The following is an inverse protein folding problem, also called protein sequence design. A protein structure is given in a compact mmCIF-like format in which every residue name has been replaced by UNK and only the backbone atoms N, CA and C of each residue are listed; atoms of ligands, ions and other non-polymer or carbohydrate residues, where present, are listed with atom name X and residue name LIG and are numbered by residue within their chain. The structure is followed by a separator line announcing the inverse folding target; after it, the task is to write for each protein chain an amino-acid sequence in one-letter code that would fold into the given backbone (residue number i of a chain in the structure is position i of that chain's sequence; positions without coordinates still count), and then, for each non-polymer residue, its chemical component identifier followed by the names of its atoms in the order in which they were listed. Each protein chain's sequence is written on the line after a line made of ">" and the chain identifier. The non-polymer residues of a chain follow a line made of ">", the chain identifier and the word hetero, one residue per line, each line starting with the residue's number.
data_IF_924697740018
#
_entry.id   IF_924697740018
#
_cell.length_a   1.000
_cell.length_b   1.000
_cell.length_c   1.000
_cell.angle_alpha   90.00
_cell.angle_beta   90.00
_cell.angle_gamma   90.00
#
_symmetry.space_group_name_H-M   'P 1'
#
loop_
_entity.id
_entity.type
_entity.pdbx_description
1 polymer ?
#
# COMPACT_ATOMS: atom_id res chain seq x y z
N UNK A 1 -90.76 -15.79 -39.79
CA UNK A 1 -89.98 -16.17 -40.48
C UNK A 1 -88.83 -15.91 -41.46
N UNK A 2 -87.38 -15.74 -41.23
CA UNK A 2 -86.60 -14.26 -41.82
C UNK A 2 -86.40 -15.11 -43.20
N UNK A 3 -86.39 -13.72 -44.14
CA UNK A 3 -86.91 -13.80 -45.54
C UNK A 3 -85.19 -14.46 -45.89
N UNK A 4 -85.46 -15.08 -47.16
CA UNK A 4 -84.01 -15.99 -48.36
C UNK A 4 -82.86 -15.18 -48.66
N UNK A 5 -83.06 -14.18 -48.82
CA UNK A 5 -82.37 -13.12 -48.68
C UNK A 5 -81.30 -12.51 -47.99
N UNK A 6 -81.86 -12.28 -46.73
CA UNK A 6 -81.00 -12.10 -45.32
C UNK A 6 -79.96 -13.43 -45.10
N UNK A 7 -80.06 -14.58 -45.44
CA UNK A 7 -79.71 -15.69 -45.42
C UNK A 7 -78.61 -16.12 -45.88
N UNK A 8 -78.41 -15.42 -47.51
CA UNK A 8 -77.43 -15.27 -48.58
C UNK A 8 -76.19 -14.25 -48.07
N UNK A 9 -76.93 -13.22 -47.74
CA UNK A 9 -75.95 -12.09 -46.85
C UNK A 9 -74.82 -12.69 -45.93
N UNK A 10 -75.74 -13.06 -45.01
CA UNK A 10 -74.76 -13.74 -43.71
C UNK A 10 -73.94 -14.68 -43.95
N UNK A 11 -74.15 -15.36 -45.09
CA UNK A 11 -73.18 -16.86 -45.42
C UNK A 11 -71.75 -16.13 -45.93
N UNK A 12 -72.16 -15.18 -47.18
CA UNK A 12 -70.92 -14.51 -47.64
C UNK A 12 -69.99 -13.56 -46.81
N UNK A 13 -70.87 -12.93 -45.76
CA UNK A 13 -69.87 -12.40 -44.69
C UNK A 13 -68.95 -13.12 -43.62
N UNK A 14 -69.78 -14.52 -43.18
CA UNK A 14 -69.37 -15.44 -42.69
C UNK A 14 -67.87 -15.91 -43.64
N UNK A 15 -68.02 -16.40 -44.55
CA UNK A 15 -66.78 -16.72 -45.30
C UNK A 15 -65.63 -15.86 -45.57
N UNK A 16 -65.94 -14.49 -45.45
CA UNK A 16 -65.23 -13.94 -46.11
C UNK A 16 -64.21 -13.48 -44.45
N UNK A 17 -65.20 -13.33 -43.52
CA UNK A 17 -64.42 -13.23 -42.07
C UNK A 17 -64.21 -14.68 -41.59
N UNK A 18 -63.76 -15.75 -42.25
CA UNK A 18 -63.18 -17.59 -41.79
C UNK A 18 -61.81 -17.21 -42.62
N UNK A 19 -61.73 -16.46 -43.99
CA UNK A 19 -60.85 -16.65 -44.70
C UNK A 19 -60.03 -15.14 -44.35
N UNK A 20 -60.21 -14.02 -43.91
CA UNK A 20 -59.18 -13.47 -43.04
C UNK A 20 -58.51 -14.09 -41.44
N UNK A 21 -59.40 -14.80 -40.57
CA UNK A 21 -58.80 -15.81 -39.93
C UNK A 21 -58.10 -16.74 -40.27
N UNK A 22 -58.17 -17.18 -41.24
CA UNK A 22 -57.21 -18.33 -41.86
C UNK A 22 -55.90 -17.71 -42.58
N UNK A 23 -55.99 -16.49 -43.70
CA UNK A 23 -54.56 -15.62 -43.89
C UNK A 23 -53.99 -15.05 -42.78
N UNK A 24 -54.31 -15.12 -42.07
CA UNK A 24 -53.44 -14.13 -40.98
C UNK A 24 -53.26 -15.30 -39.66
N UNK A 25 -52.81 -16.44 -40.20
CA UNK A 25 -52.12 -17.62 -39.77
C UNK A 25 -50.40 -17.19 -40.28
N UNK A 26 -50.27 -15.71 -40.21
CA UNK A 26 -48.46 -15.74 -40.12
C UNK A 26 -47.76 -17.10 -39.87
N UNK A 27 -47.78 -18.00 -40.28
CA UNK A 27 -46.46 -19.01 -39.67
C UNK A 27 -45.01 -17.58 -39.93
N UNK A 28 -44.42 -17.86 -38.78
CA UNK A 28 -43.82 -16.97 -38.85
C UNK A 28 -42.46 -17.81 -38.59
N UNK A 29 -41.85 -17.99 -39.93
CA UNK A 29 -41.24 -18.41 -40.53
C UNK A 29 -39.67 -17.26 -40.68
N UNK A 30 -38.98 -17.59 -39.35
CA UNK A 30 -38.03 -16.25 -39.01
C UNK A 30 -37.09 -17.00 -40.14
N UNK A 31 -36.98 -16.47 -41.45
CA UNK A 31 -36.48 -16.36 -42.41
C UNK A 31 -34.75 -15.58 -41.79
N UNK A 32 -33.82 -16.09 -41.13
CA UNK A 32 -33.07 -15.88 -40.12
C UNK A 32 -31.57 -15.34 -40.86
N UNK A 33 -31.58 -14.12 -40.90
CA UNK A 33 -29.99 -14.14 -41.49
C UNK A 33 -29.64 -12.68 -40.74
N UNK A 34 -30.78 -11.82 -40.09
CA UNK A 34 -30.28 -10.31 -39.20
C UNK A 34 -30.83 -10.85 -38.08
N UNK A 35 -31.53 -12.13 -37.27
CA UNK A 35 -31.43 -12.27 -36.05
C UNK A 35 -29.83 -12.96 -35.81
N UNK A 36 -29.04 -13.77 -36.40
CA UNK A 36 -28.03 -14.20 -36.12
C UNK A 36 -26.68 -13.73 -36.25
N UNK A 37 -27.10 -12.44 -37.00
CA UNK A 37 -25.88 -11.23 -37.03
C UNK A 37 -26.11 -10.53 -35.59
N UNK A 38 -27.39 -10.44 -34.92
CA UNK A 38 -27.82 -9.82 -33.98
C UNK A 38 -26.94 -10.68 -32.55
N UNK A 39 -26.84 -11.96 -32.36
CA UNK A 39 -26.78 -13.34 -31.69
C UNK A 39 -25.33 -13.19 -31.80
N UNK A 40 -24.77 -12.94 -33.45
CA UNK A 40 -23.08 -13.21 -32.85
C UNK A 40 -22.29 -11.62 -32.32
N UNK A 41 -23.52 -10.40 -32.79
CA UNK A 41 -22.73 -9.44 -32.18
C UNK A 41 -22.74 -9.86 -30.85
N UNK A 42 -23.81 -9.92 -29.91
CA UNK A 42 -24.33 -10.24 -28.56
C UNK A 42 -23.07 -11.00 -28.16
N UNK A 43 -23.08 -12.00 -28.60
CA UNK A 43 -22.05 -13.30 -28.50
C UNK A 43 -20.62 -12.85 -28.62
N UNK A 44 -20.32 -12.18 -28.68
CA UNK A 44 -18.71 -11.20 -28.86
C UNK A 44 -18.57 -10.24 -27.52
N UNK A 45 -20.04 -9.43 -27.87
CA UNK A 45 -19.60 -8.61 -26.94
C UNK A 45 -19.69 -8.76 -25.33
N UNK A 46 -20.48 -10.13 -24.96
CA UNK A 46 -20.39 -11.15 -24.02
C UNK A 46 -18.70 -11.62 -23.77
N UNK A 47 -18.60 -12.28 -24.75
CA UNK A 47 -17.22 -12.71 -24.67
C UNK A 47 -16.17 -11.60 -24.44
N UNK A 48 -16.38 -10.34 -24.45
CA UNK A 48 -15.21 -9.25 -24.82
C UNK A 48 -15.40 -9.08 -23.21
N UNK A 49 -17.00 -8.94 -22.80
CA UNK A 49 -16.79 -8.33 -21.15
C UNK A 49 -16.23 -9.78 -20.41
N UNK A 50 -16.44 -10.68 -20.87
CA UNK A 50 -16.24 -11.83 -20.17
C UNK A 50 -14.36 -11.95 -19.97
N UNK A 51 -13.95 -11.85 -21.15
CA UNK A 51 -12.26 -11.94 -21.22
C UNK A 51 -11.58 -10.94 -20.93
N UNK A 52 -12.31 -9.55 -20.46
CA UNK A 52 -11.53 -8.27 -19.91
C UNK A 52 -12.04 -9.24 -18.61
N UNK A 53 -13.15 -8.60 -18.18
CA UNK A 53 -13.41 -9.51 -16.60
C UNK A 53 -12.67 -10.43 -16.19
N UNK A 54 -12.25 -11.17 -16.71
CA UNK A 54 -11.02 -12.42 -16.35
C UNK A 54 -9.92 -12.06 -16.26
N UNK A 55 -9.49 -10.91 -17.31
CA UNK A 55 -8.08 -10.29 -17.47
C UNK A 55 -8.14 -9.35 -16.32
N UNK A 56 -9.04 -8.62 -16.33
CA UNK A 56 -8.95 -7.69 -15.01
C UNK A 56 -8.79 -8.55 -13.42
N UNK A 57 -9.30 -9.11 -13.52
CA UNK A 57 -9.63 -10.37 -12.64
C UNK A 57 -8.15 -11.23 -11.83
N UNK A 58 -7.59 -11.74 -12.79
CA UNK A 58 -6.32 -11.93 -13.32
C UNK A 58 -5.38 -11.31 -12.73
N UNK A 59 -5.05 -10.18 -13.25
CA UNK A 59 -4.24 -8.63 -13.04
C UNK A 59 -4.43 -8.35 -11.42
N UNK A 60 -5.62 -8.34 -10.50
CA UNK A 60 -6.33 -7.85 -9.94
C UNK A 60 -5.79 -9.12 -8.51
N UNK A 61 -5.44 -10.74 -9.31
CA UNK A 61 -5.05 -11.82 -8.50
C UNK A 61 -3.80 -11.50 -8.09
N UNK A 62 -2.90 -11.30 -9.66
CA UNK A 62 -1.44 -10.50 -9.52
C UNK A 62 -0.87 -9.26 -8.39
N UNK A 63 -2.15 -8.24 -8.51
CA UNK A 63 -1.90 -7.89 -7.39
C UNK A 63 -1.79 -7.64 -6.15
N UNK A 64 -2.59 -8.72 -6.30
CA UNK A 64 -2.98 -9.46 -4.46
C UNK A 64 -1.51 -10.35 -4.13
N UNK A 65 -1.19 -10.89 -5.01
CA UNK A 65 -0.55 -11.94 -4.57
C UNK A 65 0.87 -10.77 -4.34
N UNK A 66 0.96 -9.68 -5.02
CA UNK A 66 1.87 -8.60 -4.69
C UNK A 66 1.80 -7.66 -3.04
N UNK A 67 0.57 -8.44 -2.87
CA UNK A 67 0.14 -7.20 -2.02
C UNK A 67 -0.38 -8.25 -0.47
N UNK A 68 -0.17 -9.35 -0.85
CA UNK A 68 -0.74 -10.49 0.17
C UNK A 68 0.44 -10.89 1.19
N UNK A 69 0.69 -9.95 2.42
CA UNK A 69 1.43 -10.55 2.86
C UNK A 69 0.40 -9.96 4.27
N UNK A 70 -1.11 -9.82 4.01
CA UNK A 70 -1.57 -9.02 4.99
C UNK A 70 -2.41 -9.99 5.35
N UNK A 71 -2.87 -10.91 5.56
CA UNK A 71 -4.15 -11.97 5.91
C UNK A 71 -3.75 -13.07 7.19
N UNK A 72 -2.63 -13.22 7.07
CA UNK A 72 -2.51 -14.61 8.02
C UNK A 72 -1.92 -14.39 8.96
N UNK A 73 -1.56 -13.04 9.92
CA UNK A 73 -0.91 -12.53 10.83
C UNK A 73 -1.85 -11.94 12.02
N UNK A 74 -2.84 -12.77 12.14
CA UNK A 74 -3.74 -12.51 13.06
C UNK A 74 -4.48 -13.88 14.01
N UNK A 75 -3.68 -14.58 13.84
CA UNK A 75 -4.09 -15.90 14.73
C UNK A 75 -2.71 -16.85 15.77
N UNK A 76 -1.66 -15.91 15.33
CA UNK A 76 -0.65 -16.64 15.98
C UNK A 76 0.11 -16.02 16.80
N UNK A 77 -0.53 -14.87 17.66
CA UNK A 77 0.36 -13.35 19.06
C UNK A 77 -0.47 -14.07 20.12
N UNK A 78 0.15 -14.85 20.45
CA UNK A 78 -0.53 -15.73 21.44
C UNK A 78 0.09 -16.66 22.10
N UNK A 79 1.47 -17.09 21.65
CA UNK A 79 2.45 -18.52 22.00
C UNK A 79 3.95 -18.33 21.83
N UNK A 80 4.29 -17.28 21.88
CA UNK A 80 5.98 -16.59 21.72
C UNK A 80 6.41 -15.90 22.96
N UNK A 81 5.79 -15.56 23.99
CA UNK A 81 6.65 -15.31 25.05
C UNK A 81 6.61 -15.86 26.49
N UNK A 82 7.41 -17.25 26.31
CA UNK A 82 7.91 -17.89 27.40
C UNK A 82 8.99 -19.14 26.93
N UNK A 83 10.30 -18.75 26.61
CA UNK A 83 11.11 -19.67 27.46
C UNK A 83 12.58 -19.03 27.61
N UNK A 84 12.32 -18.97 28.63
CA UNK A 84 13.35 -18.37 29.91
C UNK A 84 14.36 -19.22 29.93
N UNK A 85 15.85 -18.90 29.40
CA UNK A 85 16.98 -19.79 29.59
C UNK A 85 17.68 -20.74 30.83
N UNK A 86 17.87 -21.54 30.04
CA UNK A 86 19.30 -22.41 30.65
C UNK A 86 19.95 -23.02 30.07
N UNK A 87 21.35 -22.62 29.93
CA UNK A 87 22.30 -23.80 30.06
C UNK A 87 22.84 -24.16 28.35
N UNK A 88 24.00 -24.14 28.26
CA UNK A 88 25.30 -24.79 28.28
C UNK A 88 26.34 -24.12 28.10
N UNK A 89 27.42 -23.50 28.78
CA UNK A 89 28.98 -23.62 28.80
C UNK A 89 29.77 -23.97 29.58
N UNK A 90 29.88 -25.66 29.09
CA UNK A 90 30.52 -26.12 30.30
C UNK A 90 32.10 -25.90 29.74
N UNK A 91 32.81 -25.37 31.01
CA UNK A 91 34.28 -25.89 31.26
C UNK A 91 35.47 -25.07 30.05
N UNK A 92 35.73 -23.78 30.68
CA UNK A 92 37.35 -24.01 30.76
C UNK A 92 37.48 -22.50 31.67
N UNK A 93 38.44 -23.32 32.64
CA UNK A 93 39.02 -22.46 33.71
C UNK A 93 40.18 -21.48 32.92
N UNK A 94 39.67 -20.15 33.64
CA UNK A 94 40.90 -18.67 33.60
C UNK A 94 40.66 -18.30 34.98
N UNK A 95 40.76 -18.75 36.06
CA UNK A 95 42.10 -18.37 36.89
C UNK A 95 42.41 -16.77 36.58
N UNK A 96 42.74 -16.17 38.44
CA UNK A 96 43.26 -14.87 38.30
C UNK A 96 41.90 -13.83 38.25
N UNK A 97 42.04 -12.86 39.55
CA UNK A 97 42.49 -12.88 40.48
C UNK A 97 42.09 -12.00 41.52
N UNK A 98 42.15 -12.78 42.82
CA UNK A 98 41.21 -11.68 43.87
C UNK A 98 42.44 -10.67 43.96
N UNK A 99 41.76 -8.90 44.16
CA UNK A 99 42.22 -7.86 45.27
C UNK A 99 41.45 -7.34 45.94
N UNK A 100 41.40 -6.92 47.35
CA UNK A 100 40.62 -6.46 48.41
C UNK A 100 40.65 -5.31 47.87
N UNK A 101 39.48 -4.67 48.19
CA UNK A 101 39.52 -3.06 48.44
C UNK A 101 39.67 -2.53 49.58
N UNK A 102 40.59 -1.22 49.41
CA UNK A 102 41.03 -0.41 50.95
C UNK A 102 40.91 0.75 49.93
N UNK A 103 40.20 1.63 50.83
CA UNK A 103 39.71 3.06 51.16
C UNK A 103 40.58 3.01 52.35
N UNK A 104 41.25 4.54 52.62
CA UNK A 104 41.42 5.14 53.46
C UNK A 104 40.82 6.67 52.80
N UNK A 105 40.17 7.42 54.35
CA UNK A 105 39.56 8.44 54.06
C UNK A 105 40.90 10.03 54.34
N UNK A 106 40.31 11.16 54.06
CA UNK A 106 40.55 12.32 54.65
C UNK A 106 42.26 12.91 53.47
N UNK A 107 42.10 13.86 52.74
CA UNK A 107 42.48 15.76 54.18
C UNK A 107 41.84 16.58 52.37
N UNK A 108 41.50 17.39 53.45
CA UNK A 108 40.93 18.66 53.46
C UNK A 108 41.70 19.83 53.03
N UNK A 109 41.60 20.91 52.43
CA UNK A 109 41.99 22.12 52.60
C UNK A 109 42.53 23.10 52.00
N UNK A 110 41.99 23.70 50.72
CA UNK A 110 42.26 25.14 50.89
C UNK A 110 44.08 25.95 49.73
N UNK A 111 43.65 26.85 48.42
CA UNK A 111 43.74 27.42 49.11
C UNK A 111 43.74 28.08 46.77
N UNK A 112 43.06 28.88 46.39
CA UNK A 112 43.17 30.41 45.96
C UNK A 112 44.13 30.00 45.01
N UNK A 113 44.03 30.69 43.63
CA UNK A 113 44.37 31.27 43.19
C UNK A 113 44.01 31.72 41.44
N UNK A 114 43.41 32.68 41.19
CA UNK A 114 42.98 32.99 40.00
C UNK A 114 44.27 33.70 38.93
N UNK A 115 44.20 32.62 37.40
CA UNK A 115 44.66 33.40 36.59
C UNK A 115 44.50 32.69 35.43
N UNK A 116 43.35 33.14 34.19
CA UNK A 116 44.02 33.14 32.94
C UNK A 116 44.90 32.02 32.00
N UNK A 117 44.07 31.04 31.72
CA UNK A 117 44.60 30.35 30.70
C UNK A 117 43.60 29.48 29.55
N UNK A 118 42.80 29.76 28.56
CA UNK A 118 41.99 29.35 27.68
C UNK A 118 43.08 28.47 27.37
N UNK A 119 42.06 26.86 27.62
CA UNK A 119 42.54 25.95 26.97
C UNK A 119 41.32 25.51 25.66
N UNK A 120 41.67 25.78 24.26
CA UNK A 120 41.09 24.91 23.35
C UNK A 120 41.44 23.58 23.24
N UNK A 121 40.27 22.48 23.94
CA UNK A 121 40.58 20.83 23.83
C UNK A 121 39.63 20.79 22.41
N UNK A 122 40.88 20.66 21.43
CA UNK A 122 40.93 19.99 19.96
C UNK A 122 40.91 18.32 21.02
N UNK A 123 39.99 17.33 20.78
CA UNK A 123 40.48 16.04 20.78
C UNK A 123 39.49 15.60 20.65
N UNK A 124 38.79 14.93 19.32
CA UNK A 124 38.57 14.28 18.70
C UNK A 124 38.30 13.47 17.64
N UNK A 125 39.33 13.44 16.52
CA UNK A 125 38.98 12.50 15.68
C UNK A 125 39.32 11.02 16.12
N UNK A 126 38.50 10.53 14.99
CA UNK A 126 39.23 9.61 14.10
C UNK A 126 39.42 10.02 12.62
N UNK A 127 40.46 10.92 11.98
CA UNK A 127 40.39 10.53 10.73
C UNK A 127 39.48 9.44 9.88
N UNK A 128 38.95 10.64 8.45
CA UNK A 128 38.39 10.10 7.66
C UNK A 128 38.58 10.97 6.62
N UNK A 129 39.88 11.60 6.03
CA UNK A 129 40.03 12.39 5.02
C UNK A 129 38.76 11.71 3.43
N UNK A 130 37.92 12.24 3.30
CA UNK A 130 37.61 12.36 2.22
C UNK A 130 36.74 13.66 1.62
N UNK A 131 36.91 14.94 1.10
CA UNK A 131 36.75 15.77 0.62
C UNK A 131 35.33 16.09 -0.01
N UNK A 132 34.54 15.70 0.54
CA UNK A 132 33.12 16.09 0.07
C UNK A 132 32.90 16.89 -0.15
N UNK A 133 32.26 17.38 -1.50
CA UNK A 133 31.35 18.53 -1.53
C UNK A 133 30.16 18.64 -1.04
N UNK A 134 30.40 19.89 0.53
CA UNK A 134 29.38 20.03 1.36
C UNK A 134 28.25 20.62 0.76
N UNK A 135 27.49 19.77 -0.15
CA UNK A 135 25.63 20.09 0.02
C UNK A 135 25.82 19.01 1.18
N UNK A 136 25.48 19.99 2.33
CA UNK A 136 24.87 19.37 3.97
C UNK A 136 23.38 18.48 3.18
N UNK A 137 23.32 17.32 3.42
CA UNK A 137 21.88 16.80 3.17
C UNK A 137 20.70 17.31 4.15
N UNK A 138 19.90 17.34 3.40
CA UNK A 138 18.41 17.97 4.48
C UNK A 138 18.28 16.84 5.73
N UNK A 139 18.15 17.36 6.39
CA UNK A 139 17.29 16.62 7.62
C UNK A 139 16.05 15.80 7.30
N UNK A 140 15.57 14.88 7.61
CA UNK A 140 14.18 14.04 7.39
C UNK A 140 13.07 15.22 7.65
N UNK A 141 12.62 16.10 8.82
CA UNK A 141 11.87 16.80 8.89
C UNK A 141 11.93 18.34 7.89
N UNK A 142 12.94 18.43 7.68
CA UNK A 142 13.05 19.78 6.66
C UNK A 142 12.43 18.69 5.28
N UNK A 143 12.95 17.76 4.68
CA UNK A 143 12.31 17.33 3.39
C UNK A 143 10.78 17.04 4.06
N UNK A 144 10.42 16.47 5.26
CA UNK A 144 8.78 16.26 5.70
C UNK A 144 8.19 17.69 5.10
N UNK A 145 8.73 18.73 5.67
CA UNK A 145 8.05 19.76 5.98
C UNK A 145 7.90 20.98 4.48
N UNK A 146 8.75 20.26 3.75
CA UNK A 146 9.13 20.86 2.45
C UNK A 146 8.17 20.70 1.33
N UNK A 147 7.72 18.89 1.31
CA UNK A 147 7.37 17.99 0.53
C UNK A 147 6.63 17.09 0.59
N UNK A 148 6.93 16.56 1.53
CA UNK A 148 5.79 15.35 2.43
C UNK A 148 4.41 15.79 3.41
N UNK A 149 4.84 16.94 4.01
CA UNK A 149 3.41 17.15 4.88
C UNK A 149 2.24 17.83 4.22
N UNK A 150 2.20 18.17 2.52
CA UNK A 150 1.24 18.26 1.55
C UNK A 150 -0.06 17.45 2.05
N UNK A 151 0.72 15.94 1.67
CA UNK A 151 -0.39 15.26 1.80
C UNK A 151 -0.51 14.11 3.40
N UNK A 152 0.42 14.08 3.70
CA UNK A 152 1.12 13.16 4.83
C UNK A 152 0.83 13.77 6.03
N UNK A 153 0.62 15.53 6.16
CA UNK A 153 0.05 16.02 7.39
C UNK A 153 -1.38 16.14 7.46
N UNK A 154 -2.14 16.20 6.86
CA UNK A 154 -3.98 16.08 6.74
C UNK A 154 -4.45 14.14 6.46
N UNK A 155 -3.29 13.60 5.60
CA UNK A 155 -3.89 12.28 4.86
C UNK A 155 -4.70 12.48 3.43
N UNK A 156 -4.34 14.00 3.06
CA UNK A 156 -4.91 13.74 2.19
C UNK A 156 -5.05 12.83 0.55
N UNK A 157 -5.85 12.76 0.20
CA UNK A 157 -5.98 11.74 -1.18
C UNK A 157 -5.21 10.07 -0.32
N UNK A 158 -5.59 9.66 0.94
CA UNK A 158 -5.28 8.21 1.84
C UNK A 158 -3.89 8.22 1.48
N UNK A 159 -3.11 9.30 1.73
CA UNK A 159 -1.81 9.46 2.50
C UNK A 159 -1.78 8.81 3.75
N UNK A 160 -1.07 7.88 4.15
CA UNK A 160 -1.28 7.57 5.63
C UNK A 160 -0.47 9.13 6.82
N UNK A 161 -1.62 9.24 7.52
CA UNK A 161 -1.41 10.74 8.38
C UNK A 161 -0.04 10.77 9.29
N UNK A 162 0.33 11.43 9.41
CA UNK A 162 1.70 11.74 10.49
C UNK A 162 0.98 11.71 11.75
N UNK A 163 2.06 10.66 12.49
CA UNK A 163 1.23 10.84 13.89
C UNK A 163 0.51 9.66 13.97
N UNK A 164 -0.02 8.73 12.90
CA UNK A 164 -1.43 7.97 12.95
C UNK A 164 -0.64 6.53 13.25
N UNK A 165 -0.15 5.99 14.14
CA UNK A 165 0.15 4.67 15.16
C UNK A 165 -0.62 3.48 14.27
N UNK A 166 -1.59 3.74 14.09
CA UNK A 166 -2.80 2.46 13.32
C UNK A 166 -1.69 2.79 11.68
N UNK A 167 -1.89 3.45 11.34
CA UNK A 167 -1.71 3.55 10.03
C UNK A 167 -0.44 3.23 9.45
N UNK A 168 0.76 3.64 10.53
CA UNK A 168 1.78 3.31 10.26
C UNK A 168 2.56 2.11 10.54
N UNK A 169 1.22 1.57 11.21
CA UNK A 169 2.11 -0.28 12.04
C UNK A 169 2.06 -0.80 10.95
N UNK A 170 0.80 -0.81 10.01
CA UNK A 170 0.74 -2.09 8.72
C UNK A 170 1.50 -1.39 7.89
N UNK A 171 2.34 -1.00 8.21
CA UNK A 171 3.34 0.14 6.80
C UNK A 171 4.75 -0.84 7.58
N UNK A 172 5.26 -0.45 8.61
CA UNK A 172 6.75 -0.85 9.35
C UNK A 172 6.80 -2.12 9.30
N UNK A 173 6.12 -2.92 9.32
CA UNK A 173 5.95 -4.59 9.66
C UNK A 173 6.26 -4.67 7.95
N UNK A 174 6.46 -4.15 6.71
CA UNK A 174 6.75 -4.31 5.50
C UNK A 174 8.40 -4.11 5.39
N UNK A 175 8.74 -3.61 6.35
CA UNK A 175 10.30 -3.10 6.81
C UNK A 175 10.58 -1.93 6.04
N UNK A 176 11.71 -1.53 6.69
CA UNK A 176 11.96 -0.16 6.12
C UNK A 176 12.59 0.09 4.61
N UNK A 177 13.30 -0.96 3.56
CA UNK A 177 13.54 -1.20 2.75
C UNK A 177 12.77 -0.93 2.29
N UNK A 178 11.45 -1.44 2.10
CA UNK A 178 10.63 -1.36 1.23
C UNK A 178 10.05 0.01 0.93
N UNK A 179 9.21 0.71 2.21
CA UNK A 179 9.12 2.16 2.65
C UNK A 179 9.59 3.08 1.94
N UNK A 180 11.72 2.87 1.50
CA UNK A 180 12.12 3.50 0.90
C UNK A 180 11.98 3.58 -0.25
N UNK A 181 11.81 2.19 -0.90
CA UNK A 181 11.65 1.96 -2.24
C UNK A 181 10.51 2.04 -2.75
N UNK A 182 9.50 2.45 -2.04
CA UNK A 182 7.61 2.82 -2.06
C UNK A 182 8.17 4.47 -2.54
N UNK A 183 8.49 5.11 -0.99
CA UNK A 183 8.94 6.68 -1.14
C UNK A 183 9.80 7.09 -2.19
N UNK A 184 10.95 6.27 -3.00
CA UNK A 184 12.14 6.94 -3.83
C UNK A 184 11.38 6.62 -5.04
N UNK A 185 10.52 5.50 -5.30
CA UNK A 185 10.18 4.84 -6.53
C UNK A 185 8.94 5.33 -7.01
N UNK A 186 8.52 5.94 -5.93
CA UNK A 186 6.94 6.20 -6.24
C UNK A 186 6.29 5.07 -5.84
N UNK A 187 4.63 4.70 -5.22
CA UNK A 187 3.98 3.65 -5.28
C UNK A 187 2.54 3.98 -5.53
N UNK A 188 1.95 2.70 -6.20
CA UNK A 188 0.50 2.76 -6.63
C UNK A 188 -0.12 1.67 -5.23
N UNK A 189 -1.05 2.22 -4.74
CA UNK A 189 -2.05 1.35 -3.62
C UNK A 189 -2.95 1.67 -3.42
N UNK A 190 -3.36 0.85 -2.55
CA UNK A 190 -5.14 0.95 -2.39
C UNK A 190 -5.52 2.04 -1.48
N UNK A 191 -4.97 2.86 -1.13
CA UNK A 191 -5.11 3.72 -0.84
C UNK A 191 -4.63 5.25 -1.53
N UNK A 192 -4.20 5.16 -2.38
CA UNK A 192 -3.70 6.03 -3.33
C UNK A 192 -2.54 6.24 -4.19
N UNK A 193 -2.21 7.54 -4.80
CA UNK A 193 -0.68 7.41 -5.30
C UNK A 193 0.40 8.09 -4.70
N UNK A 194 1.14 7.82 -4.47
CA UNK A 194 2.45 8.42 -4.00
C UNK A 194 3.42 8.80 -5.36
N UNK A 195 4.01 10.06 -5.33
CA UNK A 195 4.86 10.40 -6.61
C UNK A 195 6.37 10.09 -5.99
N UNK A 196 7.16 9.70 -7.16
CA UNK A 196 8.43 9.49 -7.31
C UNK A 196 8.98 10.48 -6.37
N UNK A 197 10.03 10.38 -5.17
CA UNK A 197 10.20 11.37 -4.63
C UNK A 197 9.49 12.22 -3.85
N UNK A 198 8.30 12.11 -3.54
CA UNK A 198 7.56 13.00 -2.92
C UNK A 198 6.89 14.18 -4.07
N UNK A 199 7.18 13.36 -5.00
CA UNK A 199 7.14 14.78 -6.75
C UNK A 199 8.10 16.28 -6.69
N UNK A 200 9.01 15.48 -6.14
CA UNK A 200 10.43 16.33 -5.83
C UNK A 200 11.51 15.88 -6.33
N UNK A 201 11.75 15.64 -7.77
CA UNK A 201 12.83 15.18 -8.47
C UNK A 201 14.40 15.70 -7.85
N UNK A 202 14.38 16.70 -7.25
CA UNK A 202 15.40 17.43 -6.85
C UNK A 202 15.80 16.72 -5.93
N UNK A 203 15.38 15.64 -4.75
CA UNK A 203 15.84 15.10 -3.24
C UNK A 203 16.60 14.00 -4.26
N UNK A 204 17.74 14.41 -3.12
CA UNK A 204 18.35 12.72 -3.09
C UNK A 204 17.61 11.54 -2.46
N UNK A 205 18.31 10.50 -2.95
CA UNK A 205 17.20 9.17 -2.22
C UNK A 205 17.81 8.95 -0.59
N UNK A 206 18.70 9.50 0.30
CA UNK A 206 19.03 9.84 1.08
C UNK A 206 18.38 10.40 1.91
N UNK A 207 18.44 11.71 1.34
CA UNK A 207 16.84 13.07 1.80
C UNK A 207 15.16 12.43 2.02
N UNK A 208 15.22 11.86 0.80
CA UNK A 208 13.86 10.63 0.93
C UNK A 208 13.75 9.63 2.15
N UNK A 209 14.87 9.19 2.07
CA UNK A 209 15.00 8.07 3.46
C UNK A 209 14.41 8.54 4.73
N UNK A 210 15.60 9.80 5.20
CA UNK A 210 15.92 10.40 6.15
C UNK A 210 14.24 10.71 6.26
N UNK A 211 13.69 11.29 5.29
CA UNK A 211 12.20 11.86 5.35
C UNK A 211 10.95 10.77 5.80
N UNK A 212 11.59 9.45 5.54
CA UNK A 212 10.45 8.17 5.64
C UNK A 212 10.61 7.92 7.10
N UNK A 213 12.19 7.91 7.94
CA UNK A 213 12.75 7.64 9.10
C UNK A 213 11.81 8.73 10.23
N UNK A 214 11.77 9.62 9.84
CA UNK A 214 11.08 11.15 10.63
C UNK A 214 9.78 11.04 10.81
N UNK A 215 9.19 10.50 9.44
CA UNK A 215 7.72 10.14 9.49
C UNK A 215 7.37 8.91 10.24
N UNK A 216 7.95 7.42 10.26
CA UNK A 216 7.69 6.12 10.88
C UNK A 216 8.13 6.82 12.60
N UNK A 217 9.39 7.14 12.63
CA UNK A 217 9.91 6.97 14.22
C UNK A 217 8.79 8.07 14.97
N UNK A 218 8.60 9.75 14.19
CA UNK A 218 7.42 10.12 14.91
C UNK A 218 6.12 9.70 14.84
N UNK A 219 5.75 8.68 14.06
CA UNK A 219 4.08 8.17 14.53
C UNK A 219 4.18 6.58 14.94
N UNK A 220 4.88 6.02 15.09
CA UNK A 220 5.09 4.71 16.09
C UNK A 220 4.81 5.38 17.48
#
# INVERSE_FOLDING_TARGET
>A
MPKKSEISYNKANLNQRLKRKFSNKQYFTMNNTNDTSFIHIFTLLILGLTVTGLLAFVLAQIVADNAEEDEVVSQNIIERIQTVGRQNTTGKQLLVSSVPSLIPDSIESSSVVTDQVKPINVTKEPDLTAAVSANVSKTGKEVYEAACAVCHGAGVAGAPKFGDSVAWKSRVVKGDEKLYANAINGYIGKAGVMPAKGGRPDLSDNEVRNAVDFMTESSL
#
